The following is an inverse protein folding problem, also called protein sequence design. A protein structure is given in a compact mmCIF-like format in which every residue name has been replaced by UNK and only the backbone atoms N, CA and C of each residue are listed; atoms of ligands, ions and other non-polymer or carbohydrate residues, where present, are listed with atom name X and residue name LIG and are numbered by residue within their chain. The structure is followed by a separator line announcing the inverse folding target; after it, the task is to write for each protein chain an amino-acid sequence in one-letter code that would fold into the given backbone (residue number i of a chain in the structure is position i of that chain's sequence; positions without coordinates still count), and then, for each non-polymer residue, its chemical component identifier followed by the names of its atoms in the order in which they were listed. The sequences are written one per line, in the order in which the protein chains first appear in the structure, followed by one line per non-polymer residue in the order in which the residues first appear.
data_IF_415313958959
#
_entry.id   IF_415313958959
#
_cell.length_a   1.000
_cell.length_b   1.000
_cell.length_c   1.000
_cell.angle_alpha   90.00
_cell.angle_beta   90.00
_cell.angle_gamma   90.00
#
_symmetry.space_group_name_H-M   'P 1'
#
loop_
_entity.id
_entity.type
_entity.pdbx_description
1 polymer ?
#
# COMPACT_ATOMS: atom_id res chain seq x y z
N UNK A 1 15.69 3.44 -7.56
CA UNK A 1 14.71 3.89 -6.65
C UNK A 1 14.04 2.51 -6.83
N UNK A 2 13.23 2.24 -5.83
CA UNK A 2 12.08 0.50 -6.09
C UNK A 2 11.03 1.64 -5.13
N UNK A 3 9.77 1.16 -5.89
CA UNK A 3 8.38 1.41 -5.67
C UNK A 3 7.65 0.06 -5.05
N UNK A 4 7.55 -0.57 -4.37
CA UNK A 4 6.48 -1.45 -3.28
C UNK A 4 4.95 -1.09 -3.60
N UNK A 5 4.17 -1.55 -4.17
CA UNK A 5 2.27 -1.85 -4.29
C UNK A 5 2.15 -3.08 -3.41
N UNK A 6 1.40 -2.97 -2.67
CA UNK A 6 0.50 -4.32 -1.69
C UNK A 6 -1.00 -4.08 -2.38
N UNK A 7 -1.29 -5.15 -2.77
CA UNK A 7 -2.88 -4.86 -3.33
C UNK A 7 -3.99 -5.72 -2.15
N UNK A 8 -4.60 -5.42 -1.71
CA UNK A 8 -5.55 -5.97 -0.91
C UNK A 8 -6.63 -6.37 -1.45
N UNK A 9 -6.62 -6.26 -2.64
CA UNK A 9 -8.65 -6.78 -3.45
C UNK A 9 -8.19 -8.03 -3.93
N UNK A 10 -9.28 -8.75 -3.41
CA UNK A 10 -9.31 -10.62 -3.46
C UNK A 10 -9.64 -10.73 -4.94
N UNK A 11 -9.73 -9.75 -6.20
CA UNK A 11 -10.35 -10.56 -6.80
C UNK A 11 -9.10 -10.45 -7.64
N UNK A 12 -8.94 -11.13 -9.15
CA UNK A 12 -8.10 -11.00 -10.57
C UNK A 12 -8.32 -9.48 -10.98
N UNK A 13 -7.05 -9.19 -11.41
CA UNK A 13 -7.27 -8.06 -12.38
C UNK A 13 -8.03 -7.08 -11.75
N UNK A 14 -8.64 -6.69 -10.40
CA UNK A 14 -10.00 -6.37 -9.93
C UNK A 14 -9.49 -4.53 -10.00
N UNK A 15 -10.22 -3.94 -9.74
CA UNK A 15 -10.41 -1.95 -10.16
C UNK A 15 -9.04 -1.98 -9.06
N UNK A 16 -8.83 -2.25 -7.96
CA UNK A 16 -7.53 -1.45 -7.05
C UNK A 16 -6.37 -2.09 -8.30
N UNK A 17 -6.31 -3.41 -8.64
CA UNK A 17 -4.78 -3.12 -9.42
C UNK A 17 -4.64 -2.50 -10.70
N UNK A 18 -5.67 -2.25 -11.30
CA UNK A 18 -6.19 -0.89 -12.18
C UNK A 18 -5.40 0.27 -12.13
N UNK A 19 -5.60 0.74 -10.64
CA UNK A 19 -5.36 1.77 -10.42
C UNK A 19 -4.10 2.09 -10.13
N UNK A 20 -3.66 0.96 -9.12
CA UNK A 20 -2.01 0.98 -9.41
C UNK A 20 -1.35 0.71 -10.60
N UNK A 21 -1.68 -0.27 -10.88
CA UNK A 21 -1.12 -0.10 -12.59
C UNK A 21 -1.01 1.54 -13.40
N UNK A 22 -1.87 2.44 -13.27
CA UNK A 22 -1.56 3.69 -13.82
C UNK A 22 -0.67 4.36 -13.13
N UNK A 23 -0.50 4.57 -11.61
CA UNK A 23 0.53 4.76 -11.05
C UNK A 23 1.98 4.13 -11.28
N UNK A 24 2.16 2.79 -11.47
CA UNK A 24 3.29 2.43 -11.72
C UNK A 24 3.83 2.86 -13.39
N UNK A 25 3.00 3.00 -14.18
CA UNK A 25 3.45 3.45 -15.58
C UNK A 25 3.61 4.99 -15.12
N UNK A 26 3.79 5.51 -14.61
CA UNK A 26 4.32 7.15 -14.34
C UNK A 26 5.40 7.10 -13.55
N UNK A 27 5.75 6.02 -12.79
CA UNK A 27 6.92 5.40 -11.76
C UNK A 27 8.04 4.59 -12.76
N UNK A 28 7.89 3.68 -13.61
CA UNK A 28 8.54 3.47 -14.92
C UNK A 28 9.26 4.29 -15.98
N UNK A 29 7.95 5.19 -16.13
CA UNK A 29 8.44 6.11 -17.31
C UNK A 29 9.38 7.02 -16.59
N UNK A 30 9.56 7.30 -14.96
CA UNK A 30 10.71 8.19 -14.36
C UNK A 30 11.70 7.48 -14.14
N UNK A 31 11.56 6.03 -14.64
CA UNK A 31 12.95 5.10 -13.86
C UNK A 31 13.42 4.57 -12.80
N UNK A 32 11.67 4.21 -12.76
CA UNK A 32 11.89 3.93 -10.89
C UNK A 32 11.10 2.37 -10.88
N UNK A 33 11.77 1.48 -10.52
CA UNK A 33 11.42 0.36 -10.71
C UNK A 33 9.90 0.09 -9.63
N UNK A 34 9.25 -1.00 -9.92
CA UNK A 34 8.16 -1.41 -9.46
C UNK A 34 7.84 -2.33 -9.22
N UNK A 35 6.73 -3.43 -8.09
CA UNK A 35 6.79 -4.23 -7.79
C UNK A 35 5.26 -4.53 -7.07
N UNK A 36 4.81 -5.39 -7.57
CA UNK A 36 2.98 -5.65 -7.05
C UNK A 36 3.21 -7.14 -6.15
N UNK A 37 2.69 -6.67 -4.88
CA UNK A 37 1.86 -7.90 -4.65
C UNK A 37 0.71 -8.05 -4.10
N UNK A 38 0.20 -9.29 -4.35
CA UNK A 38 -1.23 -9.72 -4.25
C UNK A 38 -1.13 -10.13 -2.96
N UNK A 39 -2.51 -9.76 -2.13
CA UNK A 39 -2.56 -10.86 -0.76
C UNK A 39 -3.59 -11.66 -1.01
N UNK A 40 -4.51 -11.69 -2.37
CA UNK A 40 -5.07 -12.68 -2.69
C UNK A 40 -4.50 -14.17 -2.75
N UNK A 41 -3.03 -13.95 -3.05
CA UNK A 41 -2.46 -15.34 -3.67
C UNK A 41 -1.66 -16.30 -2.37
N UNK A 42 -1.31 -15.71 -1.12
CA UNK A 42 -0.92 -16.00 0.04
C UNK A 42 -1.92 -15.26 1.25
N UNK A 43 -2.64 -16.34 2.11
CA UNK A 43 -3.16 -15.78 3.06
C UNK A 43 -2.65 -15.47 4.15
N UNK A 44 -2.70 -14.12 4.51
CA UNK A 44 -2.07 -13.89 5.84
C UNK A 44 -2.76 -13.71 7.15
N UNK A 45 -2.88 -14.17 8.84
CA UNK A 45 -3.68 -13.87 9.75
C UNK A 45 -3.37 -12.87 10.22
N UNK A 46 -4.25 -12.46 11.02
CA UNK A 46 -4.35 -11.16 12.52
C UNK A 46 -3.08 -11.27 12.98
N UNK A 47 -2.63 -9.93 13.77
CA UNK A 47 -1.49 -10.29 14.69
C UNK A 47 -2.69 -10.74 16.16
N UNK A 48 -1.65 -11.59 16.42
CA UNK A 48 -1.90 -12.24 17.69
C UNK A 48 -1.56 -11.96 19.27
N UNK A 49 -1.05 -10.42 19.10
CA UNK A 49 -0.21 -9.73 20.13
C UNK A 49 0.54 -10.47 20.70
N UNK A 50 1.32 -10.69 20.45
CA UNK A 50 2.64 -11.99 20.83
C UNK A 50 4.06 -11.35 21.28
N UNK A 51 4.09 -10.17 20.86
CA UNK A 51 5.06 -9.10 20.95
C UNK A 51 6.24 -9.69 20.99
N UNK A 52 6.65 -10.88 20.40
CA UNK A 52 8.27 -11.36 20.09
C UNK A 52 8.91 -10.71 18.83
N UNK A 53 8.20 -10.18 18.05
CA UNK A 53 8.78 -8.87 17.07
C UNK A 53 9.52 -7.81 17.81
N UNK A 54 8.92 -7.52 19.13
CA UNK A 54 10.08 -6.77 20.35
C UNK A 54 11.05 -7.29 21.11
N UNK A 55 10.88 -8.65 21.21
CA UNK A 55 12.12 -9.15 22.06
C UNK A 55 13.01 -9.96 21.14
N UNK A 56 12.86 -10.31 19.53
CA UNK A 56 13.44 -10.85 18.69
C UNK A 56 14.33 -9.70 18.24
N UNK A 57 13.69 -8.78 17.40
CA UNK A 57 14.01 -7.78 17.21
C UNK A 57 15.07 -8.34 15.78
N UNK A 58 14.35 -9.03 15.00
CA UNK A 58 14.95 -9.65 13.88
C UNK A 58 14.86 -8.97 12.82
N UNK A 59 13.33 -7.99 12.48
CA UNK A 59 12.64 -7.58 11.38
C UNK A 59 11.40 -8.62 11.01
N UNK A 60 11.33 -9.28 11.77
CA UNK A 60 10.01 -10.13 11.29
C UNK A 60 9.47 -10.63 12.43
N UNK A 61 8.30 -10.85 12.36
CA UNK A 61 7.21 -11.76 12.86
C UNK A 61 7.16 -12.68 13.14
N UNK A 62 7.29 -13.19 14.62
CA UNK A 62 6.89 -14.41 14.68
C UNK A 62 6.48 -15.76 14.26
N UNK A 63 5.18 -15.34 14.07
CA UNK A 63 4.12 -16.45 12.83
C UNK A 63 5.13 -16.58 11.38
N UNK A 64 5.45 -17.71 11.27
CA UNK A 64 5.75 -18.07 10.54
C UNK A 64 5.07 -18.87 8.94
N UNK A 65 3.96 -19.22 9.84
CA UNK A 65 2.58 -20.07 8.71
C UNK A 65 2.48 -19.36 7.06
N UNK A 66 2.52 -18.31 6.93
CA UNK A 66 2.22 -17.32 5.95
C UNK A 66 3.22 -16.16 5.34
N UNK A 67 3.07 -15.61 4.57
CA UNK A 67 4.31 -14.82 3.46
C UNK A 67 4.22 -13.21 4.02
N UNK A 68 3.65 -12.83 4.98
CA UNK A 68 3.43 -11.69 5.71
C UNK A 68 5.27 -11.34 5.73
N UNK A 69 6.24 -12.20 6.25
CA UNK A 69 7.35 -11.75 6.42
C UNK A 69 8.08 -12.01 4.98
N UNK A 70 7.86 -12.34 4.25
CA UNK A 70 8.46 -11.67 2.49
C UNK A 70 7.98 -10.40 2.49
N UNK A 71 6.91 -10.08 2.71
CA UNK A 71 6.06 -8.92 2.05
C UNK A 71 6.44 -7.68 3.11
N UNK A 72 7.04 -7.62 4.20
CA UNK A 72 7.45 -6.83 5.16
C UNK A 72 9.18 -6.52 4.50
N UNK A 73 9.90 -7.31 4.35
CA UNK A 73 11.38 -7.51 3.70
C UNK A 73 11.72 -7.05 2.86
N UNK A 74 10.32 -7.09 1.35
CA UNK A 74 10.03 -6.31 0.43
C UNK A 74 9.58 -4.51 0.51
N UNK A 75 8.64 -4.57 1.47
CA UNK A 75 8.63 -3.47 1.84
C UNK A 75 9.87 -2.57 2.71
N UNK A 76 10.43 -3.30 3.46
CA UNK A 76 11.55 -2.66 3.89
C UNK A 76 12.62 -2.33 3.26
N UNK A 77 12.52 -3.22 1.92
CA UNK A 77 13.96 -2.70 0.81
C UNK A 77 13.57 -2.12 -0.29
N UNK A 78 12.34 -1.33 -0.21
CA UNK A 78 11.78 -0.43 -1.06
C UNK A 78 12.42 1.14 -0.21
N UNK A 79 12.10 1.89 -1.71
CA UNK A 79 12.33 3.43 -1.08
C UNK A 79 10.75 4.01 -0.69
N UNK A 80 9.87 3.72 -1.86
CA UNK A 80 8.44 3.92 -1.47
C UNK A 80 7.33 2.78 -2.00
N UNK A 81 6.25 3.08 -0.89
CA UNK A 81 5.51 2.20 -0.31
C UNK A 81 3.99 2.31 -0.78
N UNK A 82 3.28 1.43 -1.97
CA UNK A 82 1.84 2.07 -2.09
C UNK A 82 0.91 0.89 -0.99
N UNK A 83 0.11 1.31 -0.62
CA UNK A 83 -1.29 0.18 0.02
C UNK A 83 -2.16 0.53 -0.38
N UNK A 84 -3.19 -0.17 -1.25
CA UNK A 84 -4.09 -0.57 -2.27
C UNK A 84 -5.30 -1.14 -2.12
N UNK A 85 -6.22 -1.00 -1.43
CA UNK A 85 -7.89 -1.87 -1.12
C UNK A 85 -8.97 -1.10 -1.14
N UNK A 86 -9.71 -1.84 -1.95
CA UNK A 86 -11.24 -2.04 -2.03
C UNK A 86 -11.61 -1.43 -0.97
N UNK A 87 -12.62 -1.06 -0.65
CA UNK A 87 -13.79 -0.54 0.22
C UNK A 87 -14.41 -1.47 0.60
N UNK A 88 -14.67 -1.98 1.67
CA UNK A 88 -15.58 -3.07 2.39
C UNK A 88 -15.74 -2.97 3.79
N UNK A 89 -17.20 -2.47 3.76
CA UNK A 89 -17.84 -2.02 4.95
C UNK A 89 -17.13 -0.66 5.37
N UNK A 90 -16.91 0.60 4.22
CA UNK A 90 -16.40 1.53 4.74
C UNK A 90 -14.72 1.59 5.39
N UNK A 91 -14.04 0.75 5.24
CA UNK A 91 -12.64 0.29 5.53
C UNK A 91 -12.11 -0.87 4.78
N UNK A 92 -10.92 -0.75 4.40
CA UNK A 92 -9.76 -1.76 4.02
C UNK A 92 -10.23 -3.37 4.56
N UNK A 93 -9.90 -4.15 3.28
CA UNK A 93 -10.18 -5.62 3.34
C UNK A 93 -9.42 -6.30 4.47
N UNK A 94 -9.89 -6.93 5.33
CA UNK A 94 -9.23 -7.96 6.59
C UNK A 94 -7.84 -8.26 6.12
N UNK A 95 -7.76 -8.66 5.09
CA UNK A 95 -5.84 -8.95 4.14
C UNK A 95 -5.66 -7.99 4.28
N UNK A 96 -5.97 -6.77 3.96
CA UNK A 96 -4.63 -5.55 3.96
C UNK A 96 -5.18 -4.89 5.93
N UNK A 97 -5.92 -5.30 6.28
CA UNK A 97 -5.66 -4.71 8.09
C UNK A 97 -4.70 -5.89 8.91
N UNK A 98 -4.60 -6.79 8.28
CA UNK A 98 -4.28 -7.95 8.55
C UNK A 98 -2.48 -7.64 8.47
N UNK A 99 -1.55 -7.01 7.44
CA UNK A 99 -0.72 -6.22 6.73
C UNK A 99 -0.41 -5.30 7.71
N UNK A 100 -0.94 -4.47 7.88
CA UNK A 100 -1.29 -3.05 8.58
C UNK A 100 -0.71 -3.90 10.16
N UNK A 101 -1.52 -4.05 10.61
CA UNK A 101 -1.43 -4.62 12.04
C UNK A 101 -0.13 -5.23 12.00
N UNK A 102 0.53 -6.51 11.01
CA UNK A 102 2.06 -7.27 11.73
C UNK A 102 2.71 -6.59 11.12
N UNK A 103 2.58 -5.91 9.91
CA UNK A 103 4.25 -4.96 9.54
C UNK A 103 4.25 -3.89 10.08
N UNK A 104 3.34 -3.31 10.77
CA UNK A 104 3.32 -1.95 11.37
C UNK A 104 4.32 -2.40 12.66
N UNK A 105 3.58 -3.73 13.50
CA UNK A 105 4.26 -4.13 14.49
C UNK A 105 5.61 -4.65 14.62
N UNK A 106 6.34 -5.17 13.21
CA UNK A 106 7.29 -5.41 13.17
C UNK A 106 8.12 -4.07 13.02
N UNK A 107 8.17 -3.48 12.28
CA UNK A 107 8.66 -2.17 11.75
C UNK A 107 9.17 -1.35 12.76
N UNK A 108 7.89 -1.14 14.20
CA UNK A 108 7.86 -0.51 14.87
C UNK A 108 8.87 -1.36 15.93
N UNK A 109 8.99 -2.48 15.89
CA UNK A 109 9.70 -3.13 17.30
C UNK A 109 11.40 -3.10 16.58
N UNK A 110 11.61 -2.81 15.26
CA UNK A 110 13.21 -2.73 14.86
C UNK A 110 13.20 -1.71 13.94
N UNK A 111 13.45 -0.46 15.34
CA UNK A 111 13.93 0.89 14.70
C UNK A 111 13.23 1.60 13.40
N UNK A 112 11.99 1.33 13.27
CA UNK A 112 11.21 2.48 12.98
C UNK A 112 11.61 2.03 11.22
N UNK A 113 11.48 0.73 10.78
CA UNK A 113 12.04 0.23 9.73
C UNK A 113 11.63 0.89 8.42
N UNK A 114 10.46 1.61 8.32
CA UNK A 114 9.46 2.58 7.09
C UNK A 114 9.69 3.84 7.45
N UNK A 115 10.85 4.32 8.54
CA UNK A 115 11.07 5.67 8.29
C UNK A 115 11.33 6.53 7.39
N UNK A 116 10.95 7.76 6.82
CA UNK A 116 11.25 8.74 6.19
C UNK A 116 11.01 8.01 4.32
N UNK A 117 10.23 6.62 4.48
CA UNK A 117 9.92 6.25 3.31
C UNK A 117 8.84 6.62 2.53
N UNK A 118 8.29 6.64 1.48
CA UNK A 118 7.57 7.59 0.81
C UNK A 118 6.05 6.45 0.70
N UNK A 119 5.47 7.08 1.09
CA UNK A 119 4.06 6.23 1.14
C UNK A 119 2.59 6.55 0.18
N UNK A 120 1.90 6.33 -0.36
CA UNK A 120 1.01 6.43 -0.62
C UNK A 120 -0.54 5.45 -0.70
N UNK A 121 -2.12 5.67 0.01
CA UNK A 121 -2.57 5.11 -0.39
C UNK A 121 -3.58 4.97 -1.28
N UNK A 122 -4.18 4.26 -1.90
CA UNK A 122 -4.98 3.86 -3.29
C UNK A 122 -6.49 3.17 -2.90
N UNK A 123 -7.38 3.39 -3.36
CA UNK A 123 -8.87 2.97 -2.73
C UNK A 123 -9.61 2.97 -4.15
N UNK A 124 -10.24 1.85 -4.28
CA UNK A 124 -11.16 1.59 -5.13
C UNK A 124 -12.62 1.57 -4.81
N UNK A 125 -13.36 1.76 -4.88
CA UNK A 125 -14.74 1.98 -4.26
C UNK A 125 -16.03 2.08 -5.56
N UNK A 126 -17.13 1.49 -5.37
CA UNK A 126 -18.05 1.44 -5.85
C UNK A 126 -19.14 2.77 -5.64
N UNK A 127 -19.14 3.67 -4.44
CA UNK A 127 -19.76 4.74 -4.03
C UNK A 127 -19.35 5.61 -3.05
N UNK A 128 -19.15 5.21 -1.81
CA UNK A 128 -18.86 5.75 -0.38
C UNK A 128 -18.14 4.74 0.17
N UNK A 129 -17.17 5.43 1.69
CA UNK A 129 -16.63 4.76 2.28
C UNK A 129 -15.42 5.02 2.18
N UNK A 130 -14.80 5.46 0.85
CA UNK A 130 -13.29 5.13 0.15
C UNK A 130 -12.83 6.17 0.99
N UNK A 131 -13.34 7.11 2.19
CA UNK A 131 -12.32 7.98 2.50
C UNK A 131 -11.63 7.77 4.13
N UNK A 132 -12.73 6.75 4.27
CA UNK A 132 -12.60 6.05 6.04
C UNK A 132 -11.71 5.22 5.37
N UNK A 133 -11.11 4.07 4.36
CA UNK A 133 -10.00 2.74 4.35
C UNK A 133 -9.25 4.10 3.55
N UNK A 134 -9.07 5.38 2.94
CA UNK A 134 -7.92 5.75 2.68
C UNK A 134 -7.67 6.72 3.91
N UNK A 135 -8.50 7.09 4.65
CA UNK A 135 -7.29 7.32 6.36
C UNK A 135 -7.11 6.24 6.87
N UNK A 136 -7.58 4.59 7.31
CA UNK A 136 -7.19 3.91 7.67
C UNK A 136 -5.33 3.67 7.06
N UNK A 137 -4.95 3.83 5.73
CA UNK A 137 -3.87 3.48 5.38
C UNK A 137 -2.80 4.61 5.54
N UNK A 138 -3.39 6.04 5.27
CA UNK A 138 -2.65 7.04 5.97
C UNK A 138 -2.42 7.22 7.37
N UNK A 139 -3.00 6.92 8.23
CA UNK A 139 -2.54 6.72 9.61
C UNK A 139 -1.74 6.01 9.63
N UNK A 140 -1.49 4.31 8.87
CA UNK A 140 -0.40 3.77 9.14
C UNK A 140 0.89 3.87 8.93
N UNK A 141 0.52 4.80 7.49
CA UNK A 141 1.80 5.59 7.34
C UNK A 141 2.68 6.61 8.27
N UNK A 142 1.32 7.07 8.61
CA UNK A 142 1.94 8.63 9.64
C UNK A 142 2.30 8.25 10.83
N UNK A 143 1.97 6.78 11.62
CA UNK A 143 2.49 6.07 12.78
C UNK A 143 4.10 5.21 12.60
N UNK A 144 3.95 5.16 11.22
CA UNK A 144 5.82 4.57 10.55
C UNK A 144 6.59 5.69 10.36
N UNK A 145 6.50 7.03 10.66
CA UNK A 145 7.33 8.05 10.40
C UNK A 145 7.57 7.63 9.01
N UNK A 146 6.23 7.74 7.93
CA UNK A 146 6.92 7.85 6.47
C UNK A 146 6.31 9.36 6.38
N UNK A 147 6.78 9.32 4.37
CA UNK A 147 6.26 10.50 3.93
C UNK A 147 4.94 10.07 3.51
N UNK A 148 3.77 10.64 3.53
CA UNK A 148 2.63 10.73 2.86
C UNK A 148 2.21 11.59 1.17
N UNK A 149 2.39 10.46 0.44
CA UNK A 149 1.98 11.58 -0.77
C UNK A 149 0.53 11.31 -1.32
N UNK A 150 0.03 12.39 -1.71
CA UNK A 150 -1.28 12.57 -2.37
C UNK A 150 -1.29 12.67 -3.83
N UNK A 151 -2.61 12.87 -4.63
CA UNK A 151 -2.51 13.74 -6.07
C UNK A 151 -3.61 14.93 -5.84
N UNK A 152 -3.80 15.35 -6.72
CA UNK A 152 -4.49 16.80 -7.42
C UNK A 152 -6.08 16.81 -6.51
N UNK A 153 -6.75 15.59 -5.46
CA UNK A 153 -6.99 15.10 -5.11
C UNK A 153 -7.37 13.82 -4.03
N UNK A 154 -8.58 13.14 -3.71
CA UNK A 154 -8.30 11.68 -3.18
C UNK A 154 -7.34 10.64 -3.82
N UNK A 155 -6.33 9.82 -3.05
CA UNK A 155 -6.00 8.67 -4.01
C UNK A 155 -7.74 7.67 -4.65
N UNK A 156 -8.55 7.89 -4.99
CA UNK A 156 -9.69 6.91 -5.09
C UNK A 156 -10.05 6.64 -6.21
N UNK A 157 -10.56 5.67 -6.92
CA UNK A 157 -11.21 5.56 -8.08
C UNK A 157 -12.54 4.88 -7.97
N UNK A 158 -13.77 4.77 -8.61
CA UNK A 158 -14.89 4.47 -8.60
C UNK A 158 -14.91 3.45 -9.96
N UNK A 159 -15.41 2.37 -9.41
CA UNK A 159 -15.64 1.18 -10.07
C UNK A 159 -16.82 -0.11 -9.51
N UNK A 160 -16.90 -0.82 -9.32
CA UNK A 160 -17.85 -2.27 -9.13
C UNK A 160 -17.47 -3.43 -9.63
N UNK A 161 -17.92 -3.29 -11.12
CA UNK A 161 -16.88 -4.50 -11.85
C UNK A 161 -15.85 -4.93 -12.04
N UNK A 162 -15.07 -5.62 -12.09
CA UNK A 162 -13.74 -5.77 -12.50
C UNK A 162 -13.33 -4.87 -14.02
N UNK A 163 -12.64 -4.28 -13.90
CA UNK A 163 -12.01 -3.31 -14.93
C UNK A 163 -12.98 -1.73 -14.76
N UNK A 164 -14.03 -1.71 -14.56
CA UNK A 164 -15.27 -0.88 -14.34
C UNK A 164 -13.98 0.90 -13.79
N UNK A 165 -13.05 0.42 -13.34
CA UNK A 165 -12.79 1.88 -12.67
C UNK A 165 -11.93 2.74 -14.22
N UNK A 166 -11.80 2.08 -14.68
CA UNK A 166 -10.86 2.29 -16.13
C UNK A 166 -12.24 3.52 -17.10
N UNK A 167 -13.42 3.20 -16.67
CA UNK A 167 -14.37 4.53 -17.13
C UNK A 167 -13.88 5.66 -15.99
N UNK A 168 -13.34 5.27 -14.94
CA UNK A 168 -13.80 6.86 -14.21
C UNK A 168 -12.38 7.63 -14.40
N UNK A 169 -12.45 8.51 -15.75
CA UNK A 169 -11.90 9.18 -15.81
C UNK A 169 -11.03 10.42 -15.01
N UNK A 170 -11.61 11.19 -13.87
CA UNK A 170 -11.05 11.77 -12.70
C UNK A 170 -10.08 10.85 -12.06
N UNK A 171 -10.47 9.90 -11.60
CA UNK A 171 -10.16 8.25 -10.56
C UNK A 171 -8.55 8.00 -11.21
N UNK A 172 -8.33 8.18 -13.09
CA UNK A 172 -7.04 7.67 -13.43
C UNK A 172 -6.33 8.81 -13.71
N UNK A 173 -6.79 9.80 -13.40
CA UNK A 173 -6.16 11.33 -13.52
C UNK A 173 -5.29 11.45 -12.58
N UNK A 174 -6.42 10.98 -11.37
CA UNK A 174 -5.37 11.42 -9.83
C UNK A 174 -4.65 10.43 -9.09
N UNK A 175 -4.70 9.27 -10.59
CA UNK A 175 -3.53 8.01 -10.68
C UNK A 175 -2.02 8.79 -10.83
N UNK A 176 -2.15 9.52 -11.98
CA UNK A 176 -1.33 9.77 -12.78
C UNK A 176 -0.74 11.10 -12.04
N UNK A 177 -1.23 12.07 -11.68
CA UNK A 177 -0.63 13.19 -10.87
C UNK A 177 -0.13 12.16 -9.01
N UNK A 178 -0.66 11.09 -8.73
CA UNK A 178 -0.05 10.60 -7.45
C UNK A 178 1.50 9.71 -8.39
N UNK A 179 1.27 9.19 -9.08
CA UNK A 179 2.41 9.29 -10.04
C UNK A 179 3.73 9.99 -9.92
N UNK A 180 3.75 10.47 -10.70
CA UNK A 180 4.45 12.28 -10.54
C UNK A 180 4.71 12.97 -9.03
N UNK A 181 3.78 13.11 -8.50
CA UNK A 181 4.44 13.91 -6.98
C UNK A 181 5.15 12.54 -6.30
N UNK A 182 4.64 10.91 -6.06
CA UNK A 182 5.58 10.24 -5.77
C UNK A 182 7.04 10.28 -6.80
N UNK A 183 6.94 10.39 -7.97
CA UNK A 183 8.31 10.25 -8.32
C UNK A 183 9.40 11.48 -8.30
N UNK A 184 8.93 12.70 -8.21
CA UNK A 184 9.37 14.17 -7.72
C UNK A 184 9.99 13.68 -6.48
N UNK A 185 9.20 13.17 -5.34
CA UNK A 185 9.37 13.44 -4.64
C UNK A 185 10.65 12.13 -3.97
N UNK A 186 10.68 10.90 -4.31
CA UNK A 186 11.26 9.92 -4.28
C UNK A 186 12.82 10.51 -5.03
N UNK A 187 12.83 11.40 -6.17
CA UNK A 187 14.39 12.10 -6.84
C UNK A 187 14.54 13.00 -5.97
N UNK A 188 13.68 13.67 -5.38
CA UNK A 188 14.51 14.64 -4.18
C UNK A 188 15.15 14.18 -3.10
N UNK A 189 14.79 12.85 -2.82
CA UNK A 189 14.60 12.16 -1.54
C UNK A 189 16.34 11.45 -1.64
N UNK A 190 16.37 10.95 -2.94
CA UNK A 190 17.54 9.97 -3.31
C UNK A 190 18.65 10.20 -4.45
N UNK A 191 18.07 11.62 -4.94
CA UNK A 191 19.04 12.26 -6.52
C UNK A 191 19.90 13.13 -5.88
#
# INVERSE_FOLDING_TARGET
MKVVAVNGNPRVDGNTAALIKHVFKVLEEEGIETELIELREKKIGGCVACLKCFANKDGKCAVKKDSLNEYVAKMAEADGIILGSPTYFSDVTSEMKALIDRAGMVAMANDAMFKRKVGAGIVATRRTGAIHALATINLFFLISDMIVVGSSAWNVGFGFSEGEVENDVDGIEYMRDLGENMAWLLKKLHG
#
